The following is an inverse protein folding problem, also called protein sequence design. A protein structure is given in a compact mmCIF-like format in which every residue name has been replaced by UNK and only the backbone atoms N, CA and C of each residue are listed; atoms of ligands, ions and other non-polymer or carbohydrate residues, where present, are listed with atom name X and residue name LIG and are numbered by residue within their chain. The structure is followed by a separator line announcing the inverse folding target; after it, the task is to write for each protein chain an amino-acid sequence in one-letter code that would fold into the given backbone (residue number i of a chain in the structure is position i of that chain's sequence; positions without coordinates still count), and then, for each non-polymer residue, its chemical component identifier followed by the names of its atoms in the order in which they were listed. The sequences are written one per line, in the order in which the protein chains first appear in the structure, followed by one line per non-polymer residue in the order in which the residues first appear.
data_IF_401152087027
#
_entry.id   IF_401152087027
#
_cell.length_a   1.000
_cell.length_b   1.000
_cell.length_c   1.000
_cell.angle_alpha   90.00
_cell.angle_beta   90.00
_cell.angle_gamma   90.00
#
_symmetry.space_group_name_H-M   'P 1'
#
loop_
_entity.id
_entity.type
_entity.pdbx_description
1 polymer ?
#
# COMPACT_ATOMS: atom_id res chain seq x y z
N UNK A 1 -17.42 54.90 -20.17
CA UNK A 1 -16.41 54.43 -20.63
C UNK A 1 -15.96 54.02 -19.17
N UNK A 2 -15.58 52.75 -18.82
CA UNK A 2 -14.40 51.97 -18.94
C UNK A 2 -14.74 50.46 -18.55
N UNK A 3 -14.27 49.35 -19.01
CA UNK A 3 -14.51 47.90 -18.94
C UNK A 3 -13.81 47.09 -17.73
N UNK A 4 -14.94 46.23 -17.46
CA UNK A 4 -14.43 44.77 -16.94
C UNK A 4 -12.83 44.60 -15.99
N UNK A 5 -13.60 43.99 -14.76
CA UNK A 5 -12.69 42.57 -15.22
C UNK A 5 -13.22 41.11 -14.20
N UNK A 6 -13.92 40.71 -14.41
CA UNK A 6 -14.62 39.38 -14.13
C UNK A 6 -13.28 38.69 -14.06
N UNK A 7 -12.89 38.73 -12.73
CA UNK A 7 -12.32 37.29 -12.32
C UNK A 7 -12.81 35.60 -12.40
N UNK A 8 -12.17 34.86 -13.75
CA UNK A 8 -12.98 34.11 -13.74
C UNK A 8 -11.91 33.00 -13.10
N UNK A 9 -11.95 32.80 -12.07
CA UNK A 9 -11.17 31.57 -11.41
C UNK A 9 -11.21 30.08 -12.21
N UNK A 10 -9.98 29.88 -12.99
CA UNK A 10 -9.97 28.44 -13.52
C UNK A 10 -9.92 27.63 -12.48
N UNK A 11 -11.07 27.12 -12.58
CA UNK A 11 -11.18 25.45 -11.74
C UNK A 11 -10.38 24.84 -12.51
N UNK A 12 -9.03 24.79 -12.45
CA UNK A 12 -8.70 23.79 -13.24
C UNK A 12 -9.03 22.09 -12.66
N UNK A 13 -9.56 21.07 -13.86
CA UNK A 13 -10.42 19.92 -13.31
C UNK A 13 -8.56 19.46 -12.87
N UNK A 14 -8.98 18.94 -11.95
CA UNK A 14 -8.20 17.91 -10.88
C UNK A 14 -8.21 16.39 -11.83
N UNK A 15 -7.41 16.62 -12.70
CA UNK A 15 -7.13 15.25 -13.56
C UNK A 15 -7.00 14.30 -12.54
N UNK A 16 -7.71 13.06 -12.41
CA UNK A 16 -7.77 11.81 -12.32
C UNK A 16 -6.46 11.88 -12.49
N UNK A 17 -5.30 11.56 -11.12
CA UNK A 17 -4.46 11.34 -11.34
C UNK A 17 -4.78 9.88 -11.63
N UNK A 18 -4.36 9.07 -12.74
CA UNK A 18 -3.23 8.01 -13.15
C UNK A 18 -2.63 7.56 -12.15
N UNK A 19 -2.38 8.13 -10.98
CA UNK A 19 -1.10 7.45 -10.27
C UNK A 19 -1.01 6.45 -10.45
N UNK A 20 0.56 6.17 -10.42
CA UNK A 20 1.19 4.84 -10.45
C UNK A 20 0.43 4.21 -8.74
N UNK A 21 -0.44 3.40 -9.39
CA UNK A 21 -0.59 2.56 -7.89
C UNK A 21 0.57 1.93 -7.29
N UNK A 22 0.77 2.35 -5.91
CA UNK A 22 2.01 1.27 -5.39
C UNK A 22 1.73 0.40 -5.50
N UNK A 23 0.58 -0.49 -5.30
CA UNK A 23 0.43 -1.71 -5.21
C UNK A 23 -0.11 -2.33 -6.46
N UNK A 24 0.52 -3.75 -6.69
CA UNK A 24 0.13 -4.29 -7.62
C UNK A 24 -0.01 -5.70 -7.41
N UNK A 25 -0.49 -6.69 -7.97
CA UNK A 25 -0.23 -8.24 -7.88
C UNK A 25 1.37 -8.16 -8.96
N UNK A 26 1.95 -9.64 -8.19
CA UNK A 26 2.78 -10.74 -9.06
C UNK A 26 2.90 -10.61 -10.15
N UNK A 27 1.59 -10.14 -10.97
CA UNK A 27 0.74 -10.52 -12.51
C UNK A 27 0.77 -9.30 -13.21
N UNK A 28 1.35 -7.79 -12.46
CA UNK A 28 0.91 -7.06 -12.92
C UNK A 28 -0.37 -6.17 -12.60
N UNK A 29 -1.06 -6.68 -11.95
CA UNK A 29 -2.67 -6.22 -12.53
C UNK A 29 -2.77 -5.14 -10.87
N UNK A 30 -3.70 -4.42 -10.83
CA UNK A 30 -3.76 -3.18 -10.13
C UNK A 30 -4.91 -3.70 -9.17
N UNK A 31 -4.73 -3.85 -7.67
CA UNK A 31 -5.64 -3.71 -6.49
C UNK A 31 -6.49 -3.41 -6.64
N UNK A 32 -7.59 -3.37 -6.44
CA UNK A 32 -8.83 -2.65 -6.60
C UNK A 32 -9.00 -2.76 -4.85
N UNK A 33 -8.69 -1.05 -4.07
CA UNK A 33 -8.68 -1.27 -2.65
C UNK A 33 -9.82 -0.90 -1.94
N UNK A 34 -11.23 -1.51 -2.92
CA UNK A 34 -12.71 -0.94 -1.93
C UNK A 34 -12.77 -2.95 -1.83
N UNK A 35 -12.34 -3.95 -2.46
CA UNK A 35 -12.64 -5.35 -3.02
C UNK A 35 -12.31 -6.03 -1.08
N UNK A 36 -12.36 -7.23 -1.30
CA UNK A 36 -11.89 -8.23 0.18
C UNK A 36 -11.28 -8.55 -0.78
N UNK A 37 -10.10 -9.51 -0.63
CA UNK A 37 -9.45 -10.36 -1.30
C UNK A 37 -8.98 -11.86 -0.53
N UNK A 38 -9.32 -12.56 -1.27
CA UNK A 38 -9.00 -14.22 -0.61
C UNK A 38 -8.07 -14.42 -0.22
N UNK A 39 -7.31 -15.26 0.92
CA UNK A 39 -6.01 -15.87 0.81
C UNK A 39 -4.88 -16.13 -0.02
N UNK A 40 -6.03 -16.67 -0.97
CA UNK A 40 -5.09 -17.65 -2.28
C UNK A 40 -4.94 -16.43 -3.77
N UNK A 41 -5.67 -15.36 -3.35
CA UNK A 41 -5.44 -13.98 -3.91
C UNK A 41 -3.77 -13.27 -3.51
N UNK A 42 -4.01 -13.21 -2.18
CA UNK A 42 -3.27 -12.53 -1.40
C UNK A 42 -1.72 -13.69 -2.06
N UNK A 43 -1.87 -14.64 -1.65
CA UNK A 43 -1.14 -15.78 -2.11
C UNK A 43 -0.14 -15.37 -3.73
N UNK A 44 -0.98 -15.26 -3.77
CA UNK A 44 -0.43 -14.95 -5.84
C UNK A 44 0.50 -13.67 -5.52
N UNK A 45 -0.04 -12.63 -4.30
CA UNK A 45 1.20 -11.81 -4.17
C UNK A 45 0.93 -10.74 -4.58
N UNK A 46 0.15 -9.75 -3.27
CA UNK A 46 0.12 -8.32 -3.80
C UNK A 46 1.92 -7.99 -2.72
N UNK A 47 2.43 -6.69 -3.93
CA UNK A 47 3.84 -6.17 -4.08
C UNK A 47 3.49 -4.99 -4.00
N UNK A 48 4.31 -4.31 -3.06
CA UNK A 48 4.46 -3.03 -3.22
C UNK A 48 5.68 -2.69 -3.87
N UNK A 49 5.73 -1.77 -4.59
CA UNK A 49 7.08 -1.27 -5.73
C UNK A 49 7.26 -0.27 -4.75
N UNK A 50 8.66 0.35 -4.97
CA UNK A 50 9.22 1.32 -4.50
C UNK A 50 9.12 2.39 -6.00
N UNK A 51 8.56 3.27 -5.68
CA UNK A 51 8.45 4.12 -6.79
C UNK A 51 8.45 5.70 -5.71
N UNK A 52 9.12 6.66 -7.22
CA UNK A 52 9.88 7.94 -6.94
C UNK A 52 8.33 8.88 -5.72
N UNK A 53 9.26 9.12 -4.39
CA UNK A 53 8.56 10.14 -3.83
C UNK A 53 7.67 8.88 -3.05
N UNK A 54 7.98 7.78 -2.78
CA UNK A 54 6.54 7.18 -2.13
C UNK A 54 7.78 6.87 -0.89
N UNK A 55 7.58 7.20 0.27
CA UNK A 55 7.78 7.33 1.78
C UNK A 55 6.67 6.52 3.06
N UNK A 56 7.42 4.99 2.90
CA UNK A 56 6.10 4.04 3.83
C UNK A 56 6.02 4.55 5.47
N UNK A 57 5.34 4.89 5.76
CA UNK A 57 5.18 5.68 6.85
C UNK A 57 4.69 4.14 8.03
N UNK A 58 4.16 2.98 7.47
CA UNK A 58 3.70 1.70 7.90
C UNK A 58 3.04 0.75 7.43
N UNK A 59 3.02 -0.36 7.75
CA UNK A 59 2.62 -1.83 7.20
C UNK A 59 2.05 -2.21 8.21
N UNK A 60 0.69 -2.76 8.60
CA UNK A 60 0.00 -3.54 9.72
C UNK A 60 -0.42 -4.43 8.83
N UNK A 61 -0.73 -5.67 9.84
CA UNK A 61 -1.44 -7.10 10.03
C UNK A 61 -2.46 -6.39 11.58
N UNK A 62 -3.29 -6.12 11.10
CA UNK A 62 -4.32 -5.91 12.12
C UNK A 62 -5.74 -6.85 12.30
N UNK A 63 -5.94 -6.96 13.04
CA UNK A 63 -7.29 -8.16 13.81
C UNK A 63 -8.18 -7.43 14.31
N UNK A 64 -9.23 -7.24 14.24
CA UNK A 64 -10.65 -6.43 14.70
C UNK A 64 -9.75 -5.03 15.10
N UNK A 65 -9.52 -4.48 16.34
CA UNK A 65 -9.59 -3.11 16.53
C UNK A 65 -7.76 -3.09 16.89
N UNK A 66 -7.01 -3.69 16.41
CA UNK A 66 -5.66 -4.43 17.60
C UNK A 66 -4.50 -4.50 16.42
N UNK A 67 -2.87 -3.87 15.88
CA UNK A 67 -2.44 -4.05 15.09
C UNK A 67 -1.98 -5.53 15.79
N UNK A 68 -1.58 -6.43 14.93
CA UNK A 68 -0.96 -7.63 15.29
C UNK A 68 0.45 -7.80 14.97
N UNK A 69 0.40 -7.21 13.96
CA UNK A 69 2.21 -6.78 13.41
C UNK A 69 2.29 -5.46 12.79
N UNK A 70 3.47 -5.05 12.65
CA UNK A 70 3.84 -4.27 11.88
C UNK A 70 5.26 -3.98 11.72
N UNK A 71 5.41 -3.63 10.45
CA UNK A 71 6.48 -3.31 9.64
C UNK A 71 7.82 -2.74 10.08
N UNK A 72 8.77 -3.33 10.52
CA UNK A 72 10.19 -2.52 10.98
C UNK A 72 10.71 -1.15 10.35
N UNK A 73 10.72 -0.02 11.29
CA UNK A 73 11.48 1.38 10.55
C UNK A 73 12.80 0.95 9.12
N UNK A 74 13.38 -0.29 9.94
CA UNK A 74 14.87 -0.17 9.32
C UNK A 74 14.77 -0.82 7.69
N UNK A 75 13.59 -1.53 7.82
CA UNK A 75 13.34 -2.28 6.52
C UNK A 75 12.91 -1.47 5.46
N UNK A 76 12.43 -0.43 6.02
CA UNK A 76 11.62 0.52 4.82
C UNK A 76 12.24 1.38 4.04
N UNK A 77 13.66 1.52 4.98
CA UNK A 77 14.30 2.36 3.94
C UNK A 77 15.51 1.78 2.66
N UNK A 78 15.10 0.39 2.06
CA UNK A 78 15.90 -0.56 1.41
C UNK A 78 15.19 -1.39 0.90
N UNK A 79 13.67 -1.22 0.48
CA UNK A 79 12.66 -2.04 -0.38
C UNK A 79 12.70 -1.53 -1.96
N UNK A 80 12.61 -2.20 -2.41
CA UNK A 80 12.42 -2.18 -4.07
C UNK A 80 11.61 -2.57 -4.49
N UNK A 81 10.82 -3.54 -3.76
CA UNK A 81 9.82 -4.73 -3.99
C UNK A 81 9.70 -5.61 -2.48
N UNK A 82 8.17 -5.47 -2.11
CA UNK A 82 7.53 -5.88 -0.90
C UNK A 82 6.11 -6.76 -0.90
N UNK A 83 6.79 -8.01 -0.69
CA UNK A 83 5.02 -8.92 -0.94
C UNK A 83 4.51 -8.83 0.75
N UNK A 84 3.47 -8.16 0.34
CA UNK A 84 2.14 -8.57 1.85
C UNK A 84 2.19 -9.60 2.28
N UNK A 85 1.55 -10.79 1.49
CA UNK A 85 1.11 -11.92 1.62
C UNK A 85 2.48 -12.55 2.77
N UNK A 86 4.03 -12.64 2.02
CA UNK A 86 4.77 -13.76 2.40
C UNK A 86 5.32 -12.66 3.93
N UNK A 87 5.06 -11.26 3.69
CA UNK A 87 5.82 -10.64 5.25
C UNK A 87 4.78 -10.82 6.30
N UNK A 88 3.04 -10.54 6.17
CA UNK A 88 2.25 -11.09 6.89
C UNK A 88 2.25 -12.50 7.69
N UNK A 89 2.62 -13.58 7.03
CA UNK A 89 3.02 -14.88 7.33
C UNK A 89 4.18 -14.99 7.65
N UNK A 90 4.97 -14.11 7.38
CA UNK A 90 6.60 -14.54 8.44
C UNK A 90 7.21 -15.71 7.30
N UNK A 91 6.50 -16.11 5.96
CA UNK A 91 7.22 -16.71 5.06
C UNK A 91 8.11 -16.47 4.40
N UNK A 92 9.14 -15.69 4.65
CA UNK A 92 10.27 -15.07 3.90
C UNK A 92 10.51 -15.67 3.23
N UNK A 93 10.51 -16.42 1.53
CA UNK A 93 11.87 -16.26 1.12
C UNK A 93 12.21 -14.76 0.28
N UNK A 94 13.16 -14.10 0.74
CA UNK A 94 13.15 -12.63 0.34
C UNK A 94 14.05 -12.81 -1.20
N UNK A 95 12.62 -12.46 -1.91
CA UNK A 95 12.77 -11.40 -3.44
C UNK A 95 13.60 -10.63 -3.25
N UNK A 96 15.35 -10.28 -3.45
CA UNK A 96 16.03 -9.50 -3.51
C UNK A 96 15.53 -8.47 -2.96
N UNK A 97 15.65 -8.36 -2.01
CA UNK A 97 15.20 -7.59 -0.54
C UNK A 97 15.63 -7.67 0.50
N UNK A 98 16.30 -7.39 1.51
CA UNK A 98 16.44 -8.04 2.94
C UNK A 98 15.52 -7.37 4.05
N UNK A 99 14.06 -7.91 3.72
CA UNK A 99 13.18 -7.82 4.78
C UNK A 99 13.36 -8.74 5.90
N UNK A 100 13.63 -7.92 7.24
CA UNK A 100 13.95 -8.96 8.60
C UNK A 100 13.17 -9.57 9.11
N UNK A 101 12.53 -10.88 8.62
CA UNK A 101 11.60 -11.75 9.01
C UNK A 101 10.71 -11.75 10.23
N UNK A 102 9.68 -11.05 11.00
CA UNK A 102 9.21 -11.00 12.20
C UNK A 102 8.55 -12.32 12.13
N UNK A 103 8.22 -12.59 13.36
CA UNK A 103 7.55 -13.82 14.08
C UNK A 103 6.28 -14.57 12.88
N UNK A 104 5.92 -15.31 12.44
CA UNK A 104 5.20 -16.09 11.68
C UNK A 104 3.81 -15.68 12.36
N UNK A 105 2.69 -14.77 11.93
CA UNK A 105 1.04 -14.43 12.48
C UNK A 105 0.29 -15.66 10.95
N UNK A 106 -0.51 -16.43 11.24
CA UNK A 106 -1.39 -16.81 10.78
C UNK A 106 -2.36 -15.99 9.99
N UNK A 107 -2.41 -15.70 8.94
CA UNK A 107 -3.37 -14.44 8.30
C UNK A 107 -4.60 -15.47 8.47
N UNK A 108 -5.46 -14.85 8.88
CA UNK A 108 -6.34 -15.29 8.73
C UNK A 108 -7.70 -14.67 8.10
N UNK A 109 -8.92 -14.98 7.40
CA UNK A 109 -9.86 -14.27 7.68
C UNK A 109 -10.69 -14.06 8.25
N UNK A 110 -10.67 -12.23 8.08
CA UNK A 110 -11.56 -11.05 8.40
C UNK A 110 -10.63 -10.27 9.48
N UNK A 111 -8.82 -10.68 8.99
CA UNK A 111 -8.21 -9.81 9.14
C UNK A 111 -7.59 -8.76 7.94
N UNK A 112 -7.33 -7.81 8.44
CA UNK A 112 -6.84 -6.87 7.81
C UNK A 112 -5.11 -6.29 7.43
N UNK A 113 -5.09 -5.91 6.53
CA UNK A 113 -3.05 -5.39 5.99
C UNK A 113 -3.56 -3.66 5.32
N UNK A 114 -3.15 -3.11 6.55
CA UNK A 114 -2.94 -1.29 6.41
C UNK A 114 -1.86 -0.79 6.13
N UNK A 115 -1.83 -0.05 5.08
CA UNK A 115 -0.65 0.37 4.68
C UNK A 115 -0.99 2.07 4.85
N UNK A 116 0.16 2.60 5.36
CA UNK A 116 0.20 3.96 5.21
C UNK A 116 1.51 4.36 4.77
N UNK A 117 1.54 5.21 3.96
CA UNK A 117 2.83 6.46 3.54
C UNK A 117 2.41 7.21 3.02
N UNK A 118 3.41 8.04 2.64
CA UNK A 118 3.56 9.64 1.88
C UNK A 118 3.96 9.54 0.35
N UNK A 119 2.98 10.03 -0.17
CA UNK A 119 3.29 9.73 -1.64
C UNK A 119 3.74 11.91 -2.19
N UNK A 120 4.64 11.73 -2.67
CA UNK A 120 5.21 12.86 -2.89
C UNK A 120 4.00 13.86 -2.18
N UNK A 121 4.48 14.15 -0.99
CA UNK A 121 3.73 14.76 -0.25
C UNK A 121 2.50 14.55 0.46
N UNK A 122 1.89 13.91 -0.44
CA UNK A 122 0.49 13.68 0.22
C UNK A 122 0.35 12.53 0.94
N UNK A 123 -0.76 11.89 1.95
CA UNK A 123 -0.84 11.15 2.97
C UNK A 123 -1.72 10.34 1.84
N UNK A 124 -1.17 8.78 1.56
CA UNK A 124 -1.20 7.86 1.16
C UNK A 124 -2.02 6.76 2.12
N UNK A 125 -3.12 6.27 2.88
CA UNK A 125 -3.74 4.86 3.17
C UNK A 125 -4.83 4.30 2.43
N UNK A 126 -4.45 2.72 3.02
CA UNK A 126 -5.64 2.44 2.71
C UNK A 126 -5.68 0.49 3.74
N UNK A 127 -6.24 -0.18 2.99
CA UNK A 127 -6.90 -1.44 4.32
C UNK A 127 -7.29 -2.56 3.06
N UNK A 128 -6.94 -3.39 3.04
CA UNK A 128 -6.74 -4.93 2.18
C UNK A 128 -7.81 -5.62 3.47
N UNK A 129 -9.11 -6.20 2.74
CA UNK A 129 -9.41 -7.19 3.51
C UNK A 129 -9.51 -8.27 3.15
N UNK A 130 -8.93 -9.40 4.30
CA UNK A 130 -8.29 -10.73 4.02
C UNK A 130 -10.42 -11.33 4.22
N UNK A 131 -10.59 -12.27 3.20
CA UNK A 131 -11.77 -13.34 3.19
C UNK A 131 -11.43 -14.51 3.71
#
# INVERSE_FOLDING_TARGET
MSLVFALLFNFSSAWAQEGIKPLLFKDGQTVQLSRSYSLDELKAGVVINAVEGLEIAGIYLVRGARPIKALKLKDRQEMQAFELYSWATGKDKPAAGKATALPNSDVKAGDRIAFDATYKGEPVSFTIKVQ
#
